data_IF_792616148728
#
_entry.id   IF_792616148728
#
_cell.length_a   1.000
_cell.length_b   1.000
_cell.length_c   1.000
_cell.angle_alpha   90.00
_cell.angle_beta   90.00
_cell.angle_gamma   90.00
#
_symmetry.space_group_name_H-M   'P 1'
#
loop_
_entity.id
_entity.type
_entity.pdbx_description
1 polymer ?
#
# COMPACT_ATOMS: atom_id res chain seq x y z
N UNK A 1 -24.77 -40.82 -10.97
CA UNK A 1 -23.28 -40.81 -11.43
C UNK A 1 -22.79 -39.93 -10.50
N UNK A 2 -22.09 -40.50 -9.60
CA UNK A 2 -21.36 -39.77 -8.49
C UNK A 2 -20.46 -38.44 -9.36
N UNK A 3 -20.82 -37.31 -9.38
CA UNK A 3 -19.62 -36.61 -9.85
C UNK A 3 -18.69 -36.24 -9.50
N UNK A 4 -17.10 -36.88 -9.58
CA UNK A 4 -15.71 -36.93 -9.01
C UNK A 4 -15.59 -35.53 -8.02
N UNK A 5 -15.66 -35.26 -6.82
CA UNK A 5 -14.91 -33.85 -6.33
C UNK A 5 -14.58 -33.00 -7.07
N UNK A 6 -13.28 -34.02 -7.71
CA UNK A 6 -12.27 -33.05 -8.46
C UNK A 6 -12.58 -32.71 -10.32
N UNK A 7 -13.80 -32.97 -10.27
CA UNK A 7 -14.40 -32.46 -11.47
C UNK A 7 -15.09 -31.47 -11.30
N UNK A 8 -15.65 -30.96 -9.95
CA UNK A 8 -16.29 -29.56 -10.01
C UNK A 8 -15.49 -28.38 -9.79
N UNK A 9 -16.12 -27.40 -10.59
CA UNK A 9 -15.71 -26.22 -10.90
C UNK A 9 -15.40 -25.22 -9.73
N UNK A 10 -14.39 -24.89 -8.93
CA UNK A 10 -14.48 -23.35 -8.54
C UNK A 10 -14.25 -22.26 -9.06
N UNK A 11 -14.42 -21.18 -8.45
CA UNK A 11 -14.12 -20.06 -9.42
C UNK A 11 -13.50 -19.10 -8.07
N UNK A 12 -12.73 -18.43 -8.00
CA UNK A 12 -12.09 -17.50 -6.73
C UNK A 12 -11.96 -16.10 -7.44
N UNK A 13 -12.47 -15.25 -6.69
CA UNK A 13 -12.49 -13.49 -7.39
C UNK A 13 -11.39 -12.76 -6.24
N UNK A 14 -10.36 -11.83 -7.12
CA UNK A 14 -9.75 -11.17 -6.11
C UNK A 14 -10.53 -9.81 -6.67
N UNK A 15 -10.61 -8.87 -5.75
CA UNK A 15 -11.86 -7.80 -5.58
C UNK A 15 -10.74 -6.35 -5.51
N UNK A 16 -11.14 -5.61 -6.25
CA UNK A 16 -10.51 -4.09 -6.43
C UNK A 16 -11.70 -3.09 -6.52
N UNK A 17 -10.65 -1.87 -6.34
CA UNK A 17 -11.85 -1.31 -6.39
C UNK A 17 -12.37 -0.98 -7.50
N UNK A 18 -13.34 0.40 -7.89
CA UNK A 18 -14.05 0.68 -9.82
C UNK A 18 -12.81 0.37 -10.80
N UNK A 19 -11.74 1.35 -10.08
CA UNK A 19 -10.39 1.02 -10.92
C UNK A 19 -10.04 -0.15 -11.36
N UNK A 20 -9.44 -1.06 -10.74
CA UNK A 20 -9.12 -2.17 -10.86
C UNK A 20 -9.92 -3.35 -11.14
N UNK A 21 -11.09 -3.32 -10.69
CA UNK A 21 -12.56 -4.38 -11.16
C UNK A 21 -11.65 -5.34 -9.98
N UNK A 22 -12.31 -5.88 -10.87
CA UNK A 22 -12.53 -7.63 -10.53
C UNK A 22 -11.26 -8.67 -11.32
N UNK A 23 -10.91 -9.81 -10.71
CA UNK A 23 -10.23 -10.71 -11.37
C UNK A 23 -10.46 -12.06 -11.11
N UNK A 24 -10.97 -12.61 -11.95
CA UNK A 24 -11.74 -14.31 -11.85
C UNK A 24 -10.65 -15.21 -12.52
N UNK A 25 -10.40 -16.28 -11.52
CA UNK A 25 -9.86 -17.86 -12.44
C UNK A 25 -10.87 -18.75 -11.63
N UNK A 26 -10.96 -19.50 -12.57
CA UNK A 26 -12.05 -20.80 -12.45
C UNK A 26 -10.54 -22.37 -12.46
N UNK A 27 -11.43 -22.77 -11.47
CA UNK A 27 -10.30 -23.81 -11.10
C UNK A 27 -11.00 -25.04 -11.69
N UNK A 28 -10.51 -26.26 -11.87
CA UNK A 28 -10.87 -27.82 -11.85
C UNK A 28 -9.76 -28.77 -11.30
N UNK A 29 -10.10 -29.25 -10.43
CA UNK A 29 -9.07 -30.27 -9.12
C UNK A 29 -7.74 -29.06 -9.52
N UNK A 30 -6.78 -29.46 -10.20
CA UNK A 30 -5.32 -28.69 -10.62
C UNK A 30 -4.63 -27.76 -11.43
N UNK A 31 -5.99 -27.92 -12.24
CA UNK A 31 -5.92 -27.25 -13.44
C UNK A 31 -6.50 -25.69 -13.52
N UNK A 32 -6.45 -24.49 -13.85
CA UNK A 32 -6.77 -23.08 -14.19
C UNK A 32 -7.16 -23.72 -15.64
N UNK A 33 -8.66 -23.42 -15.96
CA UNK A 33 -9.48 -23.62 -16.46
C UNK A 33 -9.92 -22.24 -17.49
N UNK A 34 -10.11 -21.51 -16.54
CA UNK A 34 -9.98 -19.96 -17.42
C UNK A 34 -10.06 -18.61 -16.44
N UNK A 35 -10.03 -17.53 -16.53
CA UNK A 35 -9.48 -16.08 -16.15
C UNK A 35 -10.35 -15.74 -16.76
N UNK A 36 -11.27 -14.37 -16.06
CA UNK A 36 -11.85 -12.93 -16.69
C UNK A 36 -11.32 -11.72 -15.68
N UNK A 37 -11.03 -10.79 -16.23
CA UNK A 37 -11.56 -9.71 -15.74
C UNK A 37 -12.63 -8.81 -15.96
N UNK A 38 -13.37 -7.78 -14.96
CA UNK A 38 -14.00 -6.99 -15.48
C UNK A 38 -14.43 -6.17 -14.38
N UNK A 39 -14.92 -4.68 -14.51
CA UNK A 39 -15.21 -3.82 -13.79
C UNK A 39 -16.87 -4.04 -13.49
N UNK A 40 -17.70 -4.66 -14.57
CA UNK A 40 -19.00 -5.30 -13.87
C UNK A 40 -19.02 -6.64 -12.66
N UNK A 41 -19.76 -6.10 -11.84
CA UNK A 41 -20.11 -7.11 -10.92
C UNK A 41 -21.20 -7.96 -11.64
N UNK A 42 -22.01 -7.86 -12.40
CA UNK A 42 -22.87 -8.66 -12.75
C UNK A 42 -22.17 -9.96 -13.69
N UNK A 43 -21.15 -9.11 -15.01
CA UNK A 43 -20.54 -9.78 -15.93
C UNK A 43 -20.00 -10.90 -14.95
N UNK A 44 -18.90 -10.43 -13.87
CA UNK A 44 -18.56 -11.70 -13.13
C UNK A 44 -19.56 -12.91 -12.64
N UNK A 45 -20.04 -12.29 -12.23
CA UNK A 45 -21.62 -13.07 -11.51
C UNK A 45 -22.25 -14.47 -12.95
N UNK A 46 -22.36 -14.00 -14.11
CA UNK A 46 -22.48 -14.32 -15.38
C UNK A 46 -21.73 -14.93 -15.92
N UNK A 47 -20.74 -14.82 -15.49
CA UNK A 47 -19.44 -15.44 -16.34
C UNK A 47 -18.91 -16.98 -15.02
N UNK A 48 -19.18 -16.47 -13.67
CA UNK A 48 -19.14 -17.77 -12.23
C UNK A 48 -20.80 -19.54 -13.04
N UNK A 49 -21.83 -18.38 -13.20
CA UNK A 49 -22.84 -19.30 -14.05
C UNK A 49 -22.15 -20.03 -15.33
N UNK A 50 -22.04 -19.48 -16.26
CA UNK A 50 -21.46 -19.81 -17.63
C UNK A 50 -20.17 -21.14 -17.56
N UNK A 51 -19.42 -21.00 -16.40
CA UNK A 51 -18.12 -22.04 -16.35
C UNK A 51 -18.84 -23.09 -15.05
N UNK A 52 -20.10 -22.89 -15.03
CA UNK A 52 -20.63 -23.91 -13.96
C UNK A 52 -20.53 -24.22 -12.65
N UNK A 53 -19.22 -22.92 -11.95
CA UNK A 53 -19.11 -22.70 -11.10
C UNK A 53 -19.93 -23.87 -9.98
N UNK A 54 -19.07 -25.09 -8.89
CA UNK A 54 -20.00 -25.16 -7.51
C UNK A 54 -20.01 -24.45 -6.48
N UNK A 55 -18.72 -23.31 -6.01
CA UNK A 55 -18.57 -22.83 -5.54
C UNK A 55 -17.75 -21.52 -6.16
N UNK A 56 -17.71 -19.88 -5.78
CA UNK A 56 -17.49 -18.58 -6.09
C UNK A 56 -16.69 -18.38 -4.29
N UNK A 57 -15.24 -18.13 -4.35
CA UNK A 57 -14.87 -17.76 -3.21
C UNK A 57 -14.21 -16.19 -3.33
N UNK A 58 -14.43 -14.77 -2.72
CA UNK A 58 -14.26 -13.68 -3.13
C UNK A 58 -13.70 -13.10 -1.74
N UNK A 59 -12.72 -12.24 -2.44
CA UNK A 59 -11.48 -11.30 -1.26
C UNK A 59 -12.07 -10.40 -1.17
N UNK A 60 -13.55 -10.36 -0.23
CA UNK A 60 -14.15 -9.33 -0.07
C UNK A 60 -15.22 -9.50 1.28
N UNK A 61 -15.73 -8.09 2.32
CA UNK A 61 -16.32 -8.66 3.20
C UNK A 61 -17.76 -9.11 2.39
N UNK A 62 -18.21 -10.20 2.56
CA UNK A 62 -19.80 -10.76 2.57
C UNK A 62 -20.59 -9.79 3.71
N UNK A 63 -20.36 -9.27 4.26
CA UNK A 63 -21.34 -8.89 5.25
C UNK A 63 -20.49 -7.32 6.09
N UNK A 64 -20.79 -6.34 6.14
CA UNK A 64 -21.20 -5.24 7.26
C UNK A 64 -20.48 -5.16 8.36
N UNK A 65 -19.81 -4.68 9.00
CA UNK A 65 -19.78 -4.36 10.85
C UNK A 65 -21.23 -3.93 11.37
N UNK A 66 -22.04 -4.67 12.48
CA UNK A 66 -23.24 -3.97 12.69
C UNK A 66 -23.19 -2.24 13.08
N UNK A 67 -23.66 -1.62 12.95
CA UNK A 67 -23.14 -0.21 13.88
C UNK A 67 -22.91 -0.40 15.67
N UNK A 68 -23.19 -1.36 16.38
CA UNK A 68 -23.16 -1.28 17.87
C UNK A 68 -22.37 -1.92 17.84
N UNK A 69 -21.56 -2.52 17.42
CA UNK A 69 -20.33 -3.89 17.38
C UNK A 69 -18.99 -3.28 16.97
N UNK A 70 -17.58 -3.48 17.66
CA UNK A 70 -16.46 -2.99 17.51
C UNK A 70 -15.63 -3.28 16.35
N UNK A 71 -16.39 -4.78 15.80
CA UNK A 71 -15.57 -5.45 14.73
C UNK A 71 -16.21 -6.72 14.06
N UNK A 72 -16.16 -7.57 13.17
CA UNK A 72 -16.48 -8.98 12.68
C UNK A 72 -16.20 -9.96 13.88
N UNK A 73 -16.77 -10.70 13.71
CA UNK A 73 -16.33 -12.25 14.79
C UNK A 73 -14.99 -12.90 13.78
N UNK A 74 -15.13 -12.76 12.58
CA UNK A 74 -13.99 -13.01 11.97
C UNK A 74 -12.69 -12.76 11.95
N UNK A 75 -13.05 -11.48 12.31
CA UNK A 75 -11.38 -10.83 12.21
C UNK A 75 -10.96 -10.75 13.65
N UNK A 76 -11.84 -10.68 14.47
CA UNK A 76 -11.17 -10.91 16.19
C UNK A 76 -10.48 -12.33 16.14
N UNK A 77 -11.04 -13.55 15.83
CA UNK A 77 -10.75 -14.76 15.55
C UNK A 77 -9.39 -14.97 14.56
N UNK A 78 -9.23 -14.31 13.45
CA UNK A 78 -7.93 -14.47 13.01
C UNK A 78 -7.07 -13.61 13.24
N UNK A 79 -7.25 -12.49 13.76
CA UNK A 79 -6.57 -11.60 15.07
C UNK A 79 -5.89 -12.34 16.03
N UNK A 80 -6.59 -13.22 16.86
CA UNK A 80 -6.16 -14.15 18.12
C UNK A 80 -5.00 -15.54 17.04
N UNK A 81 -4.86 -15.39 15.96
CA UNK A 81 -4.17 -16.53 15.44
C UNK A 81 -3.14 -15.24 14.63
N UNK A 82 -3.58 -14.22 15.25
CA UNK A 82 -1.75 -13.11 14.73
C UNK A 82 -1.82 -12.95 13.43
N UNK A 83 -3.36 -13.50 12.63
CA UNK A 83 -3.49 -12.69 11.28
C UNK A 83 -4.06 -11.53 11.07
N UNK A 84 -3.43 -10.41 10.77
CA UNK A 84 -3.89 -9.36 10.08
C UNK A 84 -4.94 -8.91 9.13
N UNK A 85 -5.66 -8.69 9.09
CA UNK A 85 -7.14 -8.32 8.47
C UNK A 85 -7.29 -7.05 8.35
N UNK A 86 -7.48 -6.07 7.07
CA UNK A 86 -8.57 -4.73 7.72
C UNK A 86 -10.05 -4.63 8.00
N UNK A 87 -9.92 -4.29 9.06
CA UNK A 87 -11.48 -3.98 9.87
C UNK A 87 -12.43 -3.56 8.96
N UNK A 88 -13.81 -4.23 8.71
CA UNK A 88 -14.57 -4.13 8.01
C UNK A 88 -15.25 -3.25 8.60
N UNK A 89 -15.73 -1.72 7.49
CA UNK A 89 -16.25 -0.69 8.52
C UNK A 89 -18.00 -1.10 8.61
N UNK A 90 -18.50 -0.14 9.58
CA UNK A 90 -20.02 -0.04 8.74
C UNK A 90 -20.40 0.51 7.48
N UNK A 91 -21.37 0.13 6.72
CA UNK A 91 -21.96 0.46 5.67
C UNK A 91 -21.97 2.15 5.50
N UNK A 92 -22.48 2.38 6.33
CA UNK A 92 -21.99 3.81 6.91
C UNK A 92 -21.02 4.99 6.12
N UNK A 93 -19.99 4.29 7.22
CA UNK A 93 -18.29 4.70 7.35
C UNK A 93 -17.85 4.04 6.15
N UNK A 94 -18.50 2.62 5.32
CA UNK A 94 -17.71 2.99 4.00
C UNK A 94 -18.13 4.19 3.11
N UNK A 95 -19.50 4.09 2.87
CA UNK A 95 -19.55 5.14 1.81
C UNK A 95 -18.63 6.38 2.12
N UNK A 96 -18.67 7.15 2.70
CA UNK A 96 -17.92 8.40 3.22
C UNK A 96 -16.43 8.16 3.01
N UNK A 97 -16.10 7.03 2.52
CA UNK A 97 -14.43 6.93 2.59
C UNK A 97 -14.23 6.20 1.41
N UNK A 98 -13.28 6.68 0.37
CA UNK A 98 -12.54 6.52 -0.21
C UNK A 98 -12.15 4.76 -0.59
N UNK A 99 -10.70 4.51 0.23
CA UNK A 99 -9.92 3.31 0.77
C UNK A 99 -10.79 2.57 0.96
N UNK A 100 -12.77 2.27 1.08
CA UNK A 100 -12.91 1.28 1.42
C UNK A 100 -14.13 0.89 -0.03
N UNK A 101 -13.63 1.67 -1.14
CA UNK A 101 -14.15 1.83 -2.04
C UNK A 101 -14.52 -0.14 -3.12
N UNK A 102 -13.41 -0.78 -2.44
CA UNK A 102 -13.38 -2.28 -3.36
C UNK A 102 -14.18 -2.94 -2.35
N UNK A 103 -14.81 -2.88 -0.82
CA UNK A 103 -15.30 -3.26 -0.11
C UNK A 103 -16.82 -3.16 -0.80
N UNK A 104 -17.37 -1.89 -1.22
CA UNK A 104 -18.79 -1.74 -2.07
C UNK A 104 -18.28 -2.15 -3.42
N UNK A 105 -17.30 -2.72 -4.25
CA UNK A 105 -17.48 -3.57 -5.36
C UNK A 105 -17.86 -5.09 -4.91
N UNK A 106 -17.38 -5.44 -3.53
CA UNK A 106 -17.32 -6.82 -3.08
C UNK A 106 -18.97 -6.73 -2.56
N UNK A 107 -19.54 -6.36 -2.09
CA UNK A 107 -21.03 -6.03 -1.79
C UNK A 107 -22.24 -6.40 -3.03
N UNK A 108 -21.30 -5.24 -3.58
CA UNK A 108 -21.93 -5.30 -5.20
C UNK A 108 -22.18 -6.76 -6.15
N UNK A 109 -20.77 -7.09 -5.69
CA UNK A 109 -20.63 -8.79 -6.16
C UNK A 109 -21.38 -9.83 -5.59
N UNK A 110 -21.23 -9.67 -4.15
CA UNK A 110 -22.54 -10.97 -3.91
C UNK A 110 -23.82 -10.78 -4.10
N UNK A 111 -24.41 -9.22 -4.42
CA UNK A 111 -25.59 -9.30 -4.08
C UNK A 111 -25.46 -9.97 -5.89
N UNK A 112 -25.07 -9.49 -7.12
CA UNK A 112 -25.24 -9.85 -8.14
C UNK A 112 -25.13 -11.21 -8.77
N UNK A 113 -24.11 -12.16 -7.30
CA UNK A 113 -23.89 -13.84 -7.00
C UNK A 113 -25.49 -13.90 -6.29
N UNK A 114 -26.08 -13.72 -6.03
CA UNK A 114 -27.39 -14.00 -4.22
C UNK A 114 -28.16 -15.06 -5.03
N UNK A 115 -28.50 -14.69 -6.16
CA UNK A 115 -29.97 -15.46 -7.08
C UNK A 115 -29.10 -17.03 -7.14
N UNK A 116 -27.77 -17.11 -7.65
CA UNK A 116 -27.44 -18.86 -8.07
C UNK A 116 -26.47 -18.53 -6.94
N UNK A 117 -25.63 -18.31 -6.22
CA UNK A 117 -24.94 -18.75 -5.41
C UNK A 117 -24.82 -17.91 -3.89
N UNK A 118 -25.78 -18.63 -3.46
CA UNK A 118 -26.11 -17.17 -1.87
C UNK A 118 -25.03 -17.65 -0.99
N UNK A 119 -24.89 -16.86 0.29
CA UNK A 119 -23.85 -16.71 0.58
C UNK A 119 -23.62 -18.21 1.50
N UNK A 120 -22.50 -18.28 2.04
CA UNK A 120 -22.53 -19.15 3.09
C UNK A 120 -23.15 -18.73 4.40
N UNK A 121 -23.81 -19.82 5.67
CA UNK A 121 -24.12 -18.94 6.78
C UNK A 121 -23.97 -19.93 7.53
N UNK A 122 -22.99 -20.79 7.22
CA UNK A 122 -22.28 -22.03 8.30
C UNK A 122 -22.85 -23.40 8.15
N UNK A 123 -24.37 -23.20 7.76
CA UNK A 123 -24.57 -25.03 7.38
C UNK A 123 -23.70 -25.36 6.17
N UNK A 124 -23.66 -26.63 6.21
CA UNK A 124 -23.33 -27.69 5.17
C UNK A 124 -24.69 -27.52 4.10
N UNK A 125 -24.54 -27.46 3.00
CA UNK A 125 -25.24 -28.23 1.67
C UNK A 125 -25.97 -26.85 0.91
N UNK A 126 -25.37 -25.94 0.34
CA UNK A 126 -25.75 -25.28 -0.97
C UNK A 126 -24.75 -26.23 -2.29
N UNK A 127 -25.59 -26.70 -3.03
CA UNK A 127 -24.98 -27.01 -4.24
C UNK A 127 -24.02 -26.13 -5.19
N UNK A 128 -24.48 -24.59 -4.48
CA UNK A 128 -23.99 -23.11 -5.24
C UNK A 128 -23.81 -22.88 -4.24
N UNK A 129 -22.41 -22.30 -3.65
CA UNK A 129 -22.20 -20.79 -2.88
C UNK A 129 -21.62 -20.54 -2.85
N UNK A 130 -21.45 -18.78 -2.54
CA UNK A 130 -21.05 -17.72 -2.48
C UNK A 130 -20.05 -18.06 -1.16
N UNK A 131 -19.03 -17.98 -0.85
CA UNK A 131 -18.05 -17.65 0.66
C UNK A 131 -16.90 -16.72 0.41
N UNK A 132 -17.01 -15.75 1.59
CA UNK A 132 -16.06 -14.89 1.36
C UNK A 132 -14.70 -16.10 1.95
N UNK A 133 -12.80 -15.18 1.51
CA UNK A 133 -11.81 -15.49 1.80
C UNK A 133 -11.40 -14.25 1.76
N UNK A 134 -10.20 -14.82 2.16
CA UNK A 134 -8.50 -13.85 2.72
C UNK A 134 -7.20 -14.29 2.01
N UNK A 135 -6.62 -13.63 0.55
CA UNK A 135 -5.57 -14.27 0.12
C UNK A 135 -4.63 -14.77 1.39
N UNK A 136 -4.60 -13.43 1.95
CA UNK A 136 -3.40 -13.17 3.33
C UNK A 136 -3.91 -14.59 4.20
N UNK A 137 -4.97 -14.63 4.46
CA UNK A 137 -4.87 -15.96 5.41
C UNK A 137 -4.91 -17.38 4.86
N UNK A 138 -5.23 -17.08 4.02
CA UNK A 138 -5.55 -18.34 2.59
C UNK A 138 -3.76 -18.90 2.49
N UNK A 139 -2.77 -17.94 2.65
CA UNK A 139 -1.83 -18.26 2.23
C UNK A 139 -1.30 -18.40 3.57
N UNK A 140 -1.24 -17.97 4.93
CA UNK A 140 -0.60 -18.26 6.31
C UNK A 140 -1.25 -19.30 6.15
N UNK A 141 -2.31 -19.92 6.07
CA UNK A 141 -2.89 -21.57 6.51
C UNK A 141 -2.34 -22.85 5.78
N UNK A 142 -1.96 -22.26 4.34
CA UNK A 142 -1.64 -23.56 3.74
C UNK A 142 0.21 -23.63 4.55
N UNK A 143 1.12 -22.25 4.26
CA UNK A 143 2.09 -22.23 4.86
C UNK A 143 2.07 -22.88 6.18
N UNK A 144 1.63 -23.15 7.36
CA UNK A 144 1.64 -23.13 8.28
C UNK A 144 1.31 -22.00 9.58
N UNK A 145 2.07 -21.22 8.74
CA UNK A 145 2.52 -20.24 9.58
C UNK A 145 2.17 -18.82 9.07
N UNK A 146 2.70 -17.84 9.48
CA UNK A 146 2.51 -15.86 9.23
C UNK A 146 3.45 -16.01 8.34
N UNK A 147 2.90 -15.80 7.34
CA UNK A 147 3.90 -15.04 6.15
C UNK A 147 3.74 -13.53 5.75
N UNK A 148 5.32 -13.38 5.25
CA UNK A 148 5.83 -11.95 5.26
C UNK A 148 4.81 -11.13 4.23
N UNK A 149 4.39 -9.96 4.09
CA UNK A 149 4.20 -9.22 2.65
C UNK A 149 5.19 -8.74 2.00
N UNK A 150 6.06 -8.74 2.27
CA UNK A 150 7.34 -8.25 1.21
C UNK A 150 7.71 -9.35 0.25
N UNK A 151 7.23 -10.51 0.47
CA UNK A 151 7.49 -11.57 -0.75
C UNK A 151 6.29 -12.45 -1.02
N UNK A 152 4.88 -11.69 -1.22
CA UNK A 152 3.94 -12.23 -1.40
C UNK A 152 3.70 -12.18 -2.93
N UNK A 153 4.17 -12.16 -3.70
CA UNK A 153 3.93 -12.62 -5.01
C UNK A 153 4.67 -14.28 -5.40
N UNK A 154 6.16 -14.31 -4.73
CA UNK A 154 6.71 -15.66 -4.83
C UNK A 154 6.36 -16.68 -4.23
N UNK A 155 5.83 -16.14 -2.69
CA UNK A 155 5.38 -16.96 -1.93
C UNK A 155 3.80 -17.51 -2.29
N UNK A 156 2.97 -16.73 -2.61
CA UNK A 156 1.65 -17.65 -2.63
C UNK A 156 1.56 -18.24 -4.50
N UNK A 157 3.06 -17.75 -5.62
CA UNK A 157 3.35 -19.03 -6.40
C UNK A 157 3.64 -20.42 -5.71
N UNK A 158 4.44 -19.98 -5.24
CA UNK A 158 4.87 -21.29 -4.29
C UNK A 158 4.13 -22.39 -3.94
N UNK A 159 3.11 -21.83 -3.01
CA UNK A 159 1.91 -22.12 -2.41
C UNK A 159 1.18 -22.80 -3.53
N UNK A 160 1.12 -22.31 -4.48
CA UNK A 160 0.03 -22.65 -5.46
C UNK A 160 0.57 -24.10 -6.19
N UNK A 161 1.88 -24.05 -6.98
CA UNK A 161 2.92 -25.25 -7.05
C UNK A 161 2.80 -26.46 -5.88
N UNK A 162 2.97 -26.17 -4.50
CA UNK A 162 2.90 -27.00 -3.49
C UNK A 162 1.56 -27.63 -3.46
N UNK A 163 0.40 -27.17 -4.18
CA UNK A 163 -0.75 -27.88 -4.09
C UNK A 163 -1.24 -28.25 -5.51
N UNK A 164 -0.33 -28.27 -6.35
CA UNK A 164 -0.09 -28.58 -7.52
C UNK A 164 -0.55 -27.97 -8.81
N UNK A 165 -0.95 -26.61 -8.44
CA UNK A 165 -1.29 -25.66 -9.66
C UNK A 165 -0.62 -25.23 -10.42
N UNK A 166 -0.10 -25.51 -11.59
CA UNK A 166 0.82 -24.33 -12.05
C UNK A 166 0.74 -22.85 -12.38
N UNK A 167 1.38 -22.28 -11.59
CA UNK A 167 1.07 -20.53 -11.79
C UNK A 167 1.83 -19.80 -12.96
N UNK A 168 2.07 -20.50 -13.85
CA UNK A 168 2.79 -19.73 -15.10
C UNK A 168 2.04 -18.96 -16.05
N UNK A 169 0.45 -19.13 -16.05
CA UNK A 169 -0.69 -18.54 -16.86
C UNK A 169 -1.08 -17.71 -16.13
N UNK A 170 -0.35 -17.22 -14.78
CA UNK A 170 -1.27 -15.90 -13.95
C UNK A 170 -0.74 -14.90 -14.03
N UNK A 171 -0.36 -13.56 -14.34
CA UNK A 171 0.29 -13.04 -14.75
C UNK A 171 0.64 -11.93 -13.73
N UNK A 172 -0.57 -11.77 -13.11
CA UNK A 172 -0.19 -10.99 -12.14
C UNK A 172 -0.37 -11.11 -10.67
N UNK A 173 -0.57 -10.20 -9.43
CA UNK A 173 -1.03 -10.68 -8.04
C UNK A 173 -2.30 -10.79 -7.91
N UNK A 174 -3.01 -9.98 -8.35
CA UNK A 174 -5.02 -10.26 -8.36
C UNK A 174 -5.22 -11.49 -8.87
N UNK A 175 -4.79 -12.03 -10.08
CA UNK A 175 -4.82 -13.42 -10.81
C UNK A 175 -4.07 -14.80 -10.03
N UNK A 176 -3.19 -14.73 -9.16
CA UNK A 176 -2.59 -15.37 -7.86
C UNK A 176 -3.51 -15.55 -7.00
N UNK A 177 -4.18 -14.18 -6.19
CA UNK A 177 -4.64 -14.16 -5.26
C UNK A 177 -6.01 -14.57 -5.70
N UNK A 178 -6.70 -14.27 -6.86
CA UNK A 178 -8.00 -15.14 -7.65
C UNK A 178 -7.64 -16.72 -7.05
N UNK A 179 -6.57 -16.95 -7.78
CA UNK A 179 -6.60 -18.62 -7.48
C UNK A 179 -6.37 -19.10 -6.35
N UNK A 180 -5.46 -18.29 -5.40
CA UNK A 180 -5.69 -18.59 -3.99
C UNK A 180 -7.36 -19.07 -3.51
N UNK A 181 -7.94 -18.37 -3.61
CA UNK A 181 -9.58 -18.07 -3.73
C UNK A 181 -10.17 -18.94 -3.99
N UNK A 182 -10.12 -19.74 -5.34
CA UNK A 182 -10.38 -20.86 -6.06
C UNK A 182 -10.04 -22.06 -5.25
N UNK A 183 -8.85 -22.01 -5.08
CA UNK A 183 -8.40 -23.12 -4.31
C UNK A 183 -9.05 -23.31 -2.94
N UNK A 184 -9.15 -22.70 -2.51
CA UNK A 184 -10.04 -21.92 -1.04
C UNK A 184 -11.75 -22.77 -1.29
N UNK A 185 -12.06 -22.14 -2.22
CA UNK A 185 -13.32 -23.03 -3.02
C UNK A 185 -13.52 -24.83 -2.93
N UNK A 186 -12.07 -25.14 -3.87
CA UNK A 186 -12.50 -26.91 -3.79
C UNK A 186 -11.92 -27.35 -2.50
N UNK A 187 -11.46 -26.48 -1.43
CA UNK A 187 -11.08 -27.15 0.17
C UNK A 187 -12.13 -26.77 0.92
N UNK A 188 -13.20 -26.03 0.35
CA UNK A 188 -14.16 -26.19 0.84
C UNK A 188 -15.62 -27.24 0.47
N UNK A 189 -15.52 -27.26 -0.87
CA UNK A 189 -15.95 -28.67 -1.48
C UNK A 189 -15.67 -30.02 -0.93
N UNK A 190 -14.47 -30.28 -0.50
CA UNK A 190 -13.81 -31.32 0.32
C UNK A 190 -14.15 -31.57 1.69
N UNK A 191 -14.78 -30.18 2.64
CA UNK A 191 -14.70 -29.78 3.89
C UNK A 191 -13.57 -29.79 4.61
N UNK A 192 -12.19 -29.80 3.64
CA UNK A 192 -11.04 -29.55 3.78
C UNK A 192 -10.61 -28.20 4.77
N UNK A 193 -11.55 -27.51 5.20
CA UNK A 193 -11.58 -25.92 4.83
C UNK A 193 -11.85 -25.34 6.77
N UNK A 194 -11.32 -24.36 7.43
CA UNK A 194 -12.31 -23.74 8.60
C UNK A 194 -12.46 -22.31 8.34
N UNK A 195 -13.37 -22.42 9.09
CA UNK A 195 -14.39 -20.70 9.11
C UNK A 195 -14.58 -19.99 10.33
N UNK A 196 -14.04 -18.98 10.15
CA UNK A 196 -13.84 -17.59 11.10
C UNK A 196 -15.45 -16.69 11.47
N UNK A 197 -15.76 -16.53 12.55
CA UNK A 197 -16.62 -15.97 12.41
C UNK A 197 -18.20 -16.17 12.93
N UNK A 198 -19.71 -15.92 12.08
CA UNK A 198 -20.78 -16.77 12.42
C UNK A 198 -21.35 -16.02 11.37
N UNK A 199 -22.90 -16.68 11.38
CA UNK A 199 -23.83 -16.28 10.43
C UNK A 199 -24.50 -15.21 10.43
N UNK A 200 -24.47 -14.05 11.32
CA UNK A 200 -24.95 -12.51 11.76
C UNK A 200 -23.36 -11.60 10.83
N UNK A 201 -22.40 -11.56 11.33
CA UNK A 201 -21.33 -10.95 11.16
C UNK A 201 -20.46 -11.82 9.51
N UNK A 202 -20.96 -12.81 9.50
CA UNK A 202 -20.30 -13.47 7.73
C UNK A 202 -19.05 -14.84 8.48
N UNK A 203 -19.35 -15.10 7.24
CA UNK A 203 -17.95 -15.93 8.04
C UNK A 203 -16.26 -15.92 6.60
N UNK A 204 -15.29 -15.97 7.12
CA UNK A 204 -14.40 -15.85 6.39
C UNK A 204 -13.66 -17.58 6.73
N UNK A 205 -13.44 -17.98 5.25
CA UNK A 205 -12.88 -19.25 5.25
C UNK A 205 -11.72 -19.83 4.60
N UNK A 206 -10.93 -20.31 5.13
CA UNK A 206 -9.70 -20.47 4.88
C UNK A 206 -9.65 -21.93 4.60
N UNK A 207 -8.24 -22.77 4.08
CA UNK A 207 -8.19 -24.45 4.07
C UNK A 207 -7.40 -24.62 5.67
N UNK A 208 -8.01 -25.45 5.69
CA UNK A 208 -7.49 -26.04 7.33
C UNK A 208 -6.34 -26.72 7.30
N UNK A 209 -5.87 -27.38 7.04
CA UNK A 209 -4.49 -27.93 6.53
C UNK A 209 -3.38 -26.88 6.27
N UNK A 210 -1.90 -27.37 6.54
CA UNK A 210 -0.68 -26.65 5.50
C UNK A 210 -0.73 -27.53 4.45
N UNK A 211 0.40 -27.44 3.91
CA UNK A 211 0.69 -28.27 2.46
C UNK A 211 2.27 -28.39 2.70
N UNK A 212 2.40 -29.47 2.69
CA UNK A 212 3.92 -30.86 2.97
C UNK A 212 4.91 -29.49 1.83
N UNK A 213 6.25 -29.66 2.60
CA UNK A 213 7.04 -29.32 1.92
C UNK A 213 7.11 -27.77 1.95
N UNK A 214 6.79 -26.98 2.40
CA UNK A 214 6.77 -25.34 2.50
C UNK A 214 7.77 -25.29 2.90
N UNK A 215 8.84 -24.56 2.87
CA UNK A 215 9.95 -24.21 3.77
C UNK A 215 9.82 -23.25 3.58
N UNK A 216 9.32 -22.21 4.44
CA UNK A 216 9.42 -20.42 4.49
C UNK A 216 10.65 -20.25 4.65
N UNK A 217 10.97 -19.54 3.96
CA UNK A 217 12.02 -18.21 3.87
C UNK A 217 12.51 -18.13 5.31
N UNK A 218 12.78 -18.89 5.58
CA UNK A 218 13.60 -18.27 7.12
C UNK A 218 15.37 -17.28 6.78
N UNK A 219 14.92 -16.02 6.95
CA UNK A 219 16.11 -15.33 6.84
C UNK A 219 17.20 -15.86 8.00
N UNK A 220 18.21 -16.29 6.97
CA UNK A 220 19.69 -16.37 8.01
C UNK A 220 20.10 -16.13 8.42
N UNK A 221 19.44 -14.82 9.06
CA UNK A 221 19.57 -13.90 10.18
C UNK A 221 18.60 -14.40 11.64
N UNK A 222 17.75 -15.89 11.56
CA UNK A 222 17.35 -16.06 12.87
C UNK A 222 18.07 -16.91 13.24
N UNK A 223 19.43 -18.10 12.76
CA UNK A 223 19.92 -18.96 12.99
C UNK A 223 21.54 -18.47 13.43
N UNK A 224 21.47 -17.22 14.46
CA UNK A 224 22.57 -17.01 15.15
C UNK A 224 22.10 -16.96 16.72
N UNK A 225 22.11 -18.07 17.39
CA UNK A 225 21.80 -17.90 18.33
C UNK A 225 23.20 -17.60 19.24
N UNK A 226 22.40 -17.09 20.62
CA UNK A 226 23.62 -16.25 21.57
C UNK A 226 24.87 -17.11 21.98
N UNK A 227 26.03 -16.08 22.15
CA UNK A 227 26.42 -16.44 23.33
C UNK A 227 26.57 -15.11 24.27
N UNK A 228 26.85 -15.27 25.42
CA UNK A 228 27.26 -14.76 26.60
C UNK A 228 27.13 -13.33 26.74
N UNK A 229 26.34 -12.76 27.51
CA UNK A 229 26.92 -11.46 27.91
C UNK A 229 28.08 -11.61 28.86
N UNK A 230 29.04 -10.50 28.34
CA UNK A 230 30.55 -10.36 28.52
C UNK A 230 30.35 -8.31 28.99
N UNK A 231 31.24 -7.63 29.74
CA UNK A 231 30.95 -6.44 31.16
C UNK A 231 31.11 -5.37 30.03
N UNK A 232 30.03 -4.03 30.08
CA UNK A 232 29.98 -3.01 29.78
C UNK A 232 31.47 -2.09 29.97
N UNK A 233 32.70 -2.00 28.59
CA UNK A 233 33.20 -0.63 29.27
C UNK A 233 33.06 0.43 28.15
N UNK A 234 33.37 1.68 28.97
CA UNK A 234 32.57 2.73 28.58
C UNK A 234 33.56 3.50 27.02
N UNK A 235 32.99 3.81 26.10
CA UNK A 235 33.90 4.79 25.67
C UNK A 235 33.73 6.18 25.76
N UNK A 236 34.29 7.14 25.80
CA UNK A 236 34.78 7.89 26.18
C UNK A 236 35.41 9.20 24.70
N UNK A 237 34.69 10.18 24.70
CA UNK A 237 35.47 10.82 23.24
C UNK A 237 34.64 10.88 21.96
N UNK A 238 33.79 11.87 22.11
CA UNK A 238 32.98 12.21 20.76
C UNK A 238 34.04 12.82 19.97
N UNK A 239 34.52 12.67 19.46
CA UNK A 239 35.97 13.39 18.08
C UNK A 239 34.59 14.42 17.71
N UNK A 240 35.05 15.24 16.77
CA UNK A 240 34.41 16.43 15.82
C UNK A 240 34.63 15.83 14.72
N UNK A 241 32.88 15.73 14.20
CA UNK A 241 32.76 14.65 12.92
C UNK A 241 32.48 16.13 11.89
N UNK A 242 33.70 16.49 10.80
CA UNK A 242 33.52 16.91 9.68
C UNK A 242 32.62 16.60 8.79
N UNK A 243 31.63 16.90 8.58
CA UNK A 243 30.48 16.21 7.28
C UNK A 243 31.00 17.12 6.08
N UNK A 244 32.06 16.28 5.47
CA UNK A 244 32.24 16.15 3.73
C UNK A 244 30.99 15.74 3.03
N UNK A 245 30.71 16.99 2.27
CA UNK A 245 29.42 16.42 1.44
C UNK A 245 29.61 15.84 0.17
N UNK A 246 29.79 14.52 0.23
CA UNK A 246 30.04 13.56 -0.65
C UNK A 246 28.98 13.47 -1.78
N UNK A 247 28.86 13.35 -2.68
CA UNK A 247 28.03 13.64 -4.04
C UNK A 247 26.99 12.26 -3.41
N UNK A 248 25.70 12.31 -2.78
CA UNK A 248 25.25 10.87 -2.95
C UNK A 248 24.27 10.49 -4.40
N UNK A 249 25.43 10.54 -5.27
CA UNK A 249 24.57 10.13 -6.52
C UNK A 249 25.65 9.13 -7.36
N UNK A 250 24.84 7.60 -7.03
CA UNK A 250 25.73 6.85 -7.28
C UNK A 250 24.94 6.54 -8.95
N UNK A 251 25.41 6.06 -9.90
CA UNK A 251 24.60 5.60 -11.47
C UNK A 251 23.54 4.65 -11.36
N UNK A 252 23.10 4.12 -10.05
CA UNK A 252 22.25 2.95 -9.26
C UNK A 252 20.82 3.70 -9.51
N UNK A 253 20.79 5.01 -9.39
CA UNK A 253 19.53 5.87 -8.67
C UNK A 253 18.60 5.17 -9.59
N UNK A 254 17.41 4.52 -8.86
CA UNK A 254 16.12 4.61 -9.33
C UNK A 254 15.00 5.25 -9.30
N UNK A 255 13.83 5.38 -9.74
CA UNK A 255 12.75 6.43 -10.20
C UNK A 255 12.39 6.24 -8.42
N UNK A 256 11.75 5.21 -7.47
CA UNK A 256 11.72 4.94 -6.46
C UNK A 256 12.41 5.52 -5.26
N UNK A 257 13.88 5.13 -5.60
CA UNK A 257 14.42 6.31 -4.57
C UNK A 257 14.89 7.53 -4.90
N UNK A 258 15.18 7.75 -6.17
CA UNK A 258 14.75 9.62 -6.07
C UNK A 258 13.21 9.99 -6.20
N UNK A 259 12.25 9.62 -5.82
CA UNK A 259 11.13 10.46 -5.46
C UNK A 259 11.47 10.03 -3.48
N UNK A 260 11.85 8.70 -3.23
CA UNK A 260 11.82 8.76 -1.54
C UNK A 260 12.90 9.90 -1.24
N UNK A 261 13.90 9.83 -2.06
CA UNK A 261 15.20 11.15 -1.79
C UNK A 261 14.41 12.47 -1.30
N UNK A 262 13.52 12.60 -2.62
CA UNK A 262 13.21 14.19 -2.65
C UNK A 262 12.53 14.69 -1.60
N UNK A 263 11.40 13.12 -1.23
CA UNK A 263 10.26 13.85 -0.69
C UNK A 263 11.15 13.96 1.15
N UNK A 264 11.92 12.99 1.23
CA UNK A 264 12.86 13.06 2.43
C UNK A 264 13.95 14.52 2.61
N UNK A 265 14.33 14.82 1.48
CA UNK A 265 15.14 16.47 1.79
C UNK A 265 13.77 17.12 1.75
N UNK A 266 12.97 17.27 1.35
CA UNK A 266 12.20 18.60 1.45
C UNK A 266 11.57 18.69 2.89
N UNK A 267 11.72 17.59 3.49
CA UNK A 267 11.09 16.84 5.11
C UNK A 267 12.30 17.54 5.81
N UNK A 268 13.10 17.43 5.02
CA UNK A 268 14.55 18.61 5.83
C UNK A 268 14.61 19.62 6.10
N UNK A 269 13.94 20.35 4.76
CA UNK A 269 13.51 21.88 4.66
C UNK A 269 12.57 22.22 5.31
N UNK A 270 11.47 21.50 5.62
CA UNK A 270 10.31 22.34 6.18
C UNK A 270 10.84 21.81 8.02
N UNK A 271 11.66 20.85 8.48
CA UNK A 271 12.30 20.64 9.56
C UNK A 271 13.06 21.97 9.98
N UNK A 272 13.82 22.90 9.13
CA UNK A 272 14.97 23.43 9.15
C UNK A 272 13.53 24.87 9.37
N UNK A 273 12.63 25.05 8.50
CA UNK A 273 11.39 26.04 8.45
C UNK A 273 11.80 26.47 9.93
N UNK A 274 10.78 24.63 10.88
CA UNK A 274 10.30 24.82 12.26
C UNK A 274 10.94 25.19 13.19
N UNK A 275 12.39 24.76 12.98
CA UNK A 275 13.37 24.89 14.00
C UNK A 275 14.33 26.74 14.05
N UNK A 276 13.71 27.36 12.62
CA UNK A 276 13.75 28.64 12.70
C UNK A 276 12.89 29.34 13.72
N UNK A 277 11.40 28.69 13.19
CA UNK A 277 10.20 29.29 13.46
C UNK A 277 10.17 29.07 15.23
N UNK A 278 10.62 28.39 15.85
CA UNK A 278 10.80 27.51 17.41
C UNK A 278 11.30 28.60 18.14
N UNK A 279 12.67 29.23 17.54
CA UNK A 279 13.56 30.34 18.31
C UNK A 279 12.98 32.16 18.27
N UNK A 280 12.26 31.97 17.01
CA UNK A 280 11.81 33.05 16.80
C UNK A 280 10.25 33.72 17.66
N UNK A 281 9.42 32.76 17.81
CA UNK A 281 8.26 32.54 18.23
C UNK A 281 8.16 32.18 19.38
N UNK A 282 7.10 32.67 20.39
CA UNK A 282 6.23 31.54 21.53
C UNK A 282 5.95 30.65 21.55
N UNK A 283 5.77 29.30 22.79
CA UNK A 283 5.47 28.23 22.47
C UNK A 283 4.22 28.19 22.11
N UNK A 284 2.44 29.19 21.93
CA UNK A 284 1.76 29.26 21.51
C UNK A 284 1.16 29.47 20.30
N UNK A 285 2.38 30.66 20.10
CA UNK A 285 2.01 30.81 18.22
C UNK A 285 3.00 29.64 17.39
N UNK A 286 3.82 29.32 17.87
CA UNK A 286 4.52 28.09 17.48
C UNK A 286 3.99 26.59 17.40
N UNK A 287 3.19 26.60 18.28
CA UNK A 287 1.93 25.64 17.78
C UNK A 287 0.76 25.54 16.73
N UNK A 288 -0.16 27.09 17.07
CA UNK A 288 -0.13 27.15 15.57
C UNK A 288 0.11 27.04 14.58
N UNK A 289 1.06 27.76 14.42
CA UNK A 289 1.87 27.78 13.02
C UNK A 289 2.27 26.36 12.42
N UNK A 290 2.67 25.21 13.48
CA UNK A 290 2.79 24.05 13.18
C UNK A 290 1.71 23.13 12.15
N UNK A 291 0.39 23.81 12.56
CA UNK A 291 -0.53 23.25 11.79
C UNK A 291 -0.76 23.48 10.52
N UNK A 292 -0.12 24.54 9.80
CA UNK A 292 -0.07 25.36 9.02
C UNK A 292 0.50 24.53 7.51
N UNK A 293 -0.11 25.08 6.28
CA UNK A 293 0.90 24.63 5.52
C UNK A 293 2.15 25.18 5.54
N UNK A 294 2.79 24.01 4.93
CA UNK A 294 4.37 24.90 4.47
C UNK A 294 4.30 26.09 3.73
N UNK A 295 3.53 26.37 2.97
CA UNK A 295 3.61 27.92 2.41
C UNK A 295 3.71 29.30 3.42
N UNK A 296 2.38 28.98 4.43
CA UNK A 296 2.28 29.61 5.13
C UNK A 296 3.52 29.48 6.46
N UNK A 297 3.89 28.58 6.62
CA UNK A 297 5.14 28.44 7.42
C UNK A 297 6.18 29.64 7.17
N UNK A 298 6.25 29.10 5.83
CA UNK A 298 7.65 30.33 4.87
C UNK A 298 7.21 31.45 5.15
N UNK A 299 6.08 31.99 4.36
CA UNK A 299 5.36 33.08 4.67
C UNK A 299 5.71 33.90 5.98
N UNK A 300 5.32 32.98 7.24
CA UNK A 300 5.78 33.52 8.67
C UNK A 300 6.97 33.95 8.82
N UNK A 301 8.08 33.00 8.18
CA UNK A 301 9.63 33.42 7.99
C UNK A 301 9.74 34.34 7.77
N UNK A 302 9.20 34.67 6.42
CA UNK A 302 9.41 36.13 5.49
C UNK A 302 9.12 37.11 6.36
N UNK A 303 8.11 37.41 7.30
CA UNK A 303 7.65 38.32 7.93
C UNK A 303 8.49 38.68 9.67
N UNK A 304 9.62 38.01 9.92
CA UNK A 304 10.00 37.65 10.58
C UNK A 304 11.82 37.84 10.32
N UNK A 305 11.82 37.58 9.02
CA UNK A 305 13.31 37.39 8.95
C UNK A 305 13.58 39.35 8.37
N UNK A 306 14.85 39.47 8.37
CA UNK A 306 15.46 40.74 7.52
C UNK A 306 15.19 42.23 7.78
N UNK A 307 15.95 42.49 9.05
CA UNK A 307 15.92 43.73 9.24
C UNK A 307 16.48 44.74 8.37
N UNK A 308 17.22 44.41 6.98
CA UNK A 308 17.45 45.34 6.02
C UNK A 308 17.24 45.04 5.14
N UNK A 309 17.21 46.07 3.56
CA UNK A 309 16.57 45.81 2.34
C UNK A 309 17.56 44.30 2.13
N UNK A 310 18.65 44.68 2.03
CA UNK A 310 19.62 43.34 1.59
C UNK A 310 18.69 41.98 1.76
N UNK A 311 18.62 41.68 3.44
CA UNK A 311 18.14 40.29 3.58
C UNK A 311 16.70 39.88 3.57
N UNK A 312 16.00 40.91 3.20
CA UNK A 312 14.38 40.66 2.22
C UNK A 312 14.64 40.92 1.13
N UNK A 313 15.57 41.24 0.31
CA UNK A 313 16.09 40.94 -1.37
C UNK A 313 16.47 39.40 -1.35
N UNK A 314 17.43 38.90 -0.57
CA UNK A 314 17.74 37.51 -0.42
C UNK A 314 16.89 36.78 0.09
N UNK A 315 15.82 37.06 0.83
CA UNK A 315 14.56 36.07 1.32
C UNK A 315 13.78 35.91 0.03
N UNK A 316 13.01 37.06 -0.80
CA UNK A 316 12.43 37.10 -2.02
C UNK A 316 13.23 36.15 -2.82
N UNK A 317 14.65 36.23 -2.87
CA UNK A 317 15.13 35.15 -4.18
C UNK A 317 14.98 33.91 -3.69
N UNK A 318 15.09 33.21 -2.15
CA UNK A 318 14.97 31.93 -1.85
C UNK A 318 13.33 31.71 -1.97
N UNK A 319 12.45 32.68 -1.76
CA UNK A 319 11.18 32.23 -2.02
C UNK A 319 11.01 32.28 -3.85
N UNK A 320 11.50 33.01 -4.37
CA UNK A 320 11.38 32.35 -6.03
C UNK A 320 12.21 30.65 -5.96
N UNK A 321 12.87 30.81 -5.95
CA UNK A 321 14.22 29.25 -6.15
C UNK A 321 13.12 28.61 -5.40
N UNK A 322 12.37 28.38 -4.28
CA UNK A 322 11.47 27.29 -3.36
C UNK A 322 10.65 26.80 -4.45
N UNK A 323 10.00 28.02 -5.40
CA UNK A 323 8.63 27.56 -6.11
C UNK A 323 8.16 26.48 -6.61
N UNK A 324 9.21 26.15 -7.19
CA UNK A 324 9.24 25.61 -8.87
C UNK A 324 9.53 23.84 -7.48
N UNK A 325 10.15 24.07 -6.61
CA UNK A 325 10.62 23.14 -5.69
C UNK A 325 9.37 21.98 -5.12
N UNK A 326 9.04 22.95 -4.44
CA UNK A 326 7.33 23.31 -3.59
C UNK A 326 6.45 22.50 -4.47
N UNK A 327 5.97 23.26 -5.92
CA UNK A 327 5.29 22.65 -6.52
C UNK A 327 5.23 21.12 -7.22
N UNK A 328 6.27 20.77 -7.31
CA UNK A 328 7.11 19.24 -7.54
C UNK A 328 6.57 18.43 -6.25
N UNK A 329 6.98 19.15 -5.24
CA UNK A 329 6.68 18.42 -4.07
C UNK A 329 5.05 18.24 -3.95
N UNK A 330 4.50 19.06 -4.39
CA UNK A 330 3.01 18.63 -4.02
C UNK A 330 2.15 17.87 -5.25
N UNK A 331 3.20 18.10 -6.16
CA UNK A 331 2.33 16.69 -7.19
C UNK A 331 2.79 15.30 -6.99
N UNK A 332 3.95 15.31 -5.98
CA UNK A 332 4.80 13.82 -5.55
C UNK A 332 3.75 13.33 -4.31
N UNK A 333 3.57 13.83 -3.47
CA UNK A 333 2.79 13.84 -2.27
C UNK A 333 1.16 13.46 -2.40
N UNK A 334 0.49 14.47 -3.53
CA UNK A 334 -1.10 14.36 -3.82
C UNK A 334 -1.61 14.18 -5.30
N UNK A 335 -0.47 13.58 -5.77
CA UNK A 335 -0.77 13.23 -7.59
C UNK A 335 -0.80 11.68 -7.02
N UNK A 336 -1.45 11.06 -8.61
CA UNK A 336 -1.67 9.48 -8.91
C UNK A 336 -0.28 9.43 -9.92
N UNK A 337 0.94 8.53 -9.19
CA UNK A 337 2.01 8.57 -10.44
C UNK A 337 1.32 7.53 -11.16
N UNK A 338 1.88 7.43 -12.23
CA UNK A 338 1.52 6.62 -13.68
C UNK A 338 3.14 6.34 -14.27
N UNK A 339 3.48 4.97 -14.61
CA UNK A 339 4.59 4.71 -15.62
C UNK A 339 4.02 4.75 -17.11
N UNK A 340 4.07 5.97 -17.99
CA UNK A 340 3.84 5.80 -19.00
C UNK A 340 4.73 6.17 -20.19
N UNK A 341 4.53 5.12 -21.07
CA UNK A 341 5.56 5.35 -21.89
C UNK A 341 5.29 6.36 -23.42
N UNK A 342 6.23 7.17 -23.54
CA UNK A 342 5.56 8.36 -24.75
C UNK A 342 6.01 7.36 -26.00
N UNK A 343 5.03 7.76 -27.32
CA UNK A 343 5.07 7.49 -28.43
C UNK A 343 6.60 7.72 -29.18
N UNK A 344 7.28 9.26 -28.86
CA UNK A 344 7.85 9.65 -29.41
C UNK A 344 9.39 9.72 -28.56
N UNK A 345 9.31 8.54 -27.46
CA UNK A 345 10.33 8.22 -26.46
C UNK A 345 10.44 7.27 -26.19
N UNK A 346 11.38 6.13 -26.62
CA UNK A 346 11.75 4.91 -25.95
C UNK A 346 11.64 4.78 -24.30
N UNK A 347 12.17 5.83 -23.82
CA UNK A 347 12.18 6.50 -22.01
C UNK A 347 10.80 6.46 -21.64
N UNK A 348 10.77 5.51 -20.29
CA UNK A 348 9.70 5.85 -19.47
C UNK A 348 9.52 7.28 -18.66
N UNK A 349 8.46 7.46 -18.76
CA UNK A 349 8.28 8.64 -18.23
C UNK A 349 7.05 8.75 -16.82
N UNK A 350 7.34 9.15 -15.71
CA UNK A 350 6.38 9.10 -14.60
C UNK A 350 5.04 10.27 -14.98
N UNK A 351 3.83 10.11 -15.62
CA UNK A 351 2.77 10.93 -15.40
C UNK A 351 2.20 11.36 -14.03
N UNK A 352 2.28 12.58 -13.88
CA UNK A 352 1.94 13.08 -12.05
C UNK A 352 0.60 13.93 -12.80
N UNK A 353 -0.68 12.95 -12.67
CA UNK A 353 -2.22 13.66 -12.31
C UNK A 353 -2.40 13.67 -11.21
N UNK A 354 -2.95 14.98 -11.13
CA UNK A 354 -3.45 15.91 -9.25
C UNK A 354 -4.62 14.59 -9.26
N UNK A 355 -4.67 14.76 -8.24
CA UNK A 355 -6.37 13.59 -7.59
C UNK A 355 -7.52 14.71 -8.05
N UNK A 356 -7.27 16.04 -8.06
CA UNK A 356 -8.88 16.90 -8.17
C UNK A 356 -9.21 16.50 -10.11
N UNK A 357 -8.45 16.10 -10.86
CA UNK A 357 -8.28 15.61 -12.24
C UNK A 357 -8.69 14.37 -12.86
N UNK A 358 -8.99 13.55 -11.25
CA UNK A 358 -9.85 12.01 -11.60
C UNK A 358 -11.38 12.29 -11.95
N UNK A 359 -11.36 12.68 -13.02
CA UNK A 359 -12.98 12.72 -13.79
C UNK A 359 -12.77 12.43 -15.36
N UNK A 360 -11.76 11.33 -15.66
CA UNK A 360 -11.93 10.49 -16.77
C UNK A 360 -11.53 11.03 -18.48
N UNK A 361 -11.25 12.38 -18.24
CA UNK A 361 -10.71 12.95 -19.38
C UNK A 361 -9.20 13.53 -19.26
N UNK A 362 -8.30 12.92 -20.19
CA UNK A 362 -6.84 13.04 -19.71
C UNK A 362 -6.86 14.77 -19.97
N UNK A 363 -6.76 15.25 -18.82
CA UNK A 363 -6.93 16.68 -18.46
C UNK A 363 -5.58 17.13 -18.80
N UNK A 364 -5.38 18.26 -19.74
CA UNK A 364 -3.91 19.13 -20.15
C UNK A 364 -3.11 19.26 -18.60
N UNK A 365 -3.74 19.11 -18.01
CA UNK A 365 -2.49 19.12 -16.40
C UNK A 365 -2.11 18.28 -16.06
N UNK A 366 -2.18 17.02 -16.77
CA UNK A 366 -1.18 15.77 -16.33
C UNK A 366 0.51 16.72 -16.14
N UNK A 367 1.19 16.86 -15.20
CA UNK A 367 2.57 16.87 -15.86
C UNK A 367 3.80 15.39 -15.60
N UNK A 368 3.88 15.48 -16.47
CA UNK A 368 5.13 14.45 -17.16
C UNK A 368 6.35 14.80 -16.68
N UNK A 369 6.85 13.66 -15.69
CA UNK A 369 7.80 14.34 -15.43
C UNK A 369 9.50 12.97 -15.68
N UNK A 370 10.41 13.76 -15.97
CA UNK A 370 11.31 12.95 -16.89
C UNK A 370 12.48 12.56 -15.44
N UNK A 371 13.38 11.60 -15.57
CA UNK A 371 14.03 11.17 -14.62
C UNK A 371 15.19 12.16 -14.55
N UNK A 372 15.31 12.85 -15.85
CA UNK A 372 16.81 14.08 -15.63
C UNK A 372 15.90 15.37 -14.62
N UNK A 373 14.48 15.30 -15.05
CA UNK A 373 13.62 16.66 -14.43
C UNK A 373 14.11 16.39 -13.08
N UNK A 374 13.25 14.99 -12.70
CA UNK A 374 13.49 14.86 -11.02
C UNK A 374 14.71 14.72 -10.02
N UNK A 375 16.04 14.45 -11.22
CA UNK A 375 17.27 14.58 -10.42
C UNK A 375 17.30 16.16 -10.59
N UNK A 376 17.03 16.94 -11.17
CA UNK A 376 17.42 18.29 -11.78
C UNK A 376 16.85 18.69 -10.65
N UNK A 377 15.74 18.56 -9.83
CA UNK A 377 14.32 19.06 -9.00
C UNK A 377 15.53 18.45 -7.46
N UNK A 378 16.10 17.54 -7.37
CA UNK A 378 16.77 17.11 -6.02
C UNK A 378 17.73 18.23 -5.96
N UNK A 379 18.76 18.69 -7.43
CA UNK A 379 19.89 19.16 -6.91
C UNK A 379 19.23 21.08 -6.27
N UNK A 380 18.11 21.25 -7.32
CA UNK A 380 17.56 22.62 -6.79
C UNK A 380 17.06 22.79 -5.28
N UNK A 381 16.76 21.14 -4.68
CA UNK A 381 15.79 21.30 -3.58
C UNK A 381 17.68 21.32 -2.28
N UNK A 382 18.74 20.74 -2.69
CA UNK A 382 19.55 21.15 -2.25
C UNK A 382 20.55 22.55 -1.95
N UNK A 383 20.28 23.02 -3.05
CA UNK A 383 20.81 24.50 -3.15
C UNK A 383 19.67 25.15 -2.38
N UNK A 384 18.58 25.21 -2.97
CA UNK A 384 17.35 26.18 -1.58
C UNK A 384 17.63 25.88 -0.13
N UNK A 385 17.75 24.36 0.62
CA UNK A 385 17.79 23.75 1.65
C UNK A 385 19.23 24.30 2.30
N UNK A 386 20.50 24.56 1.83
CA UNK A 386 21.58 25.30 2.02
C UNK A 386 21.38 26.89 1.80
N UNK A 387 21.18 27.78 1.06
CA UNK A 387 20.52 29.06 1.35
C UNK A 387 19.54 28.93 2.47
N UNK A 388 18.66 28.55 2.57
CA UNK A 388 17.62 28.56 4.25
C UNK A 388 18.84 28.47 4.87
N UNK A 389 19.65 27.60 5.45
CA UNK A 389 20.61 27.57 6.47
C UNK A 389 21.42 28.78 6.64
N UNK A 390 21.95 29.03 5.09
CA UNK A 390 23.24 30.73 5.32
C UNK A 390 22.11 31.97 5.62
N UNK A 391 20.93 31.73 4.93
CA UNK A 391 19.96 33.11 5.67
C UNK A 391 20.36 33.00 7.33
N UNK A 392 19.46 31.81 7.40
CA UNK A 392 18.83 31.82 9.00
C UNK A 392 20.05 31.99 9.68
N UNK A 393 21.50 31.38 9.93
CA UNK A 393 22.21 30.98 10.28
C UNK A 393 22.95 32.25 10.74
N UNK A 394 22.85 33.23 9.41
CA UNK A 394 23.58 34.57 9.83
C UNK A 394 23.08 35.60 10.38
N UNK A 395 21.43 35.40 10.81
CA UNK A 395 20.60 36.15 11.78
C UNK A 395 20.91 35.62 13.23
N UNK A 396 20.95 34.46 13.31
CA UNK A 396 21.11 33.51 14.40
C UNK A 396 22.17 33.88 14.99
N UNK A 397 23.20 34.49 14.99
CA UNK A 397 24.32 35.22 15.96
C UNK A 397 24.86 33.58 16.34
N UNK A 398 25.06 32.64 15.22
CA UNK A 398 25.78 31.78 15.27
C UNK A 398 27.62 32.17 14.89
N UNK A 399 27.83 33.29 15.00
CA UNK A 399 29.29 33.60 15.44
C UNK A 399 29.74 32.47 16.52
N UNK A 400 30.58 31.31 16.13
CA UNK A 400 31.19 30.44 17.28
C UNK A 400 32.48 32.00 17.92
N UNK A 401 31.67 31.49 19.68
CA UNK A 401 32.31 32.59 20.32
C UNK A 401 33.98 31.80 20.35
N UNK A 402 34.91 32.47 20.02
CA UNK A 402 36.34 32.06 20.60
C UNK A 402 36.34 30.81 20.92
N UNK A 403 36.74 29.29 20.85
CA UNK A 403 36.87 28.64 21.92
C UNK A 403 38.23 29.18 22.74
N UNK A 404 37.67 29.33 23.69
CA UNK A 404 38.65 29.66 25.12
C UNK A 404 39.40 28.08 25.97
#
# INVERSE_FOLDING_TARGET
MFIGVEDQITVGVDVGGPLKGFHGVALQGRRVLAKTRSGSAATIAQWCREVDASVVAVDAPCRWRSPEGESRLAEREMARERIASFSTPTLERARGHPFFSWMMSGAELYAALAESFPIYTGATGPERVAIETFPHAVACALAGQIVPAKRKNETRRELLRLCGIDPSGLVNIDEIDAALCSLTGERFTTGDFKAYGDAESGFIVVPKAPVAGFVGSRSKDQQAASPARTTRESPSSFGEMRFDSAPIFDRTLTWSSAIGLFLLNFGHLEFLVLAYLEKQLGAAELERVRAKPFSEKVERVGGLFGRTANERGAFAAFIRALGPVRELRNHLAHGYLQVVRRPETVAPVIGITRTVDFGGISSEETRHLTFDELVRALSALKEVTEEFGRLTDSEAGWRQGPMG
#
